data_IF_723534175463
#
_entry.id   IF_723534175463
#
_cell.length_a   1.000
_cell.length_b   1.000
_cell.length_c   1.000
_cell.angle_alpha   90.00
_cell.angle_beta   90.00
_cell.angle_gamma   90.00
#
_symmetry.space_group_name_H-M   'P 1'
#
loop_
_entity.id
_entity.type
_entity.pdbx_description
1 polymer ?
#
# COMPACT_ATOMS: atom_id res chain seq x y z
N UNK A 1 45.07 -20.59 16.87
CA UNK A 1 43.93 -20.21 16.35
C UNK A 1 43.13 -21.02 17.11
N UNK A 2 41.82 -20.83 17.08
CA UNK A 2 40.11 -21.29 18.04
C UNK A 2 39.27 -20.84 17.01
N UNK A 3 38.80 -22.19 16.23
CA UNK A 3 37.68 -21.24 15.66
C UNK A 3 37.11 -21.57 16.36
N UNK A 4 35.85 -20.50 17.01
CA UNK A 4 34.91 -20.49 17.38
C UNK A 4 33.74 -20.76 16.17
N UNK A 5 33.90 -22.06 16.20
CA UNK A 5 32.38 -22.44 15.52
C UNK A 5 30.76 -21.41 16.86
N UNK A 6 30.06 -20.54 16.06
CA UNK A 6 28.72 -20.03 16.36
C UNK A 6 28.36 -20.75 16.20
N UNK A 7 27.21 -21.51 16.76
CA UNK A 7 26.07 -22.51 16.63
C UNK A 7 25.16 -21.48 15.70
N UNK A 8 24.57 -22.04 14.12
CA UNK A 8 23.77 -21.92 13.28
C UNK A 8 22.83 -22.04 14.13
N UNK A 9 21.96 -20.72 14.17
CA UNK A 9 21.00 -20.40 14.63
C UNK A 9 19.62 -21.96 13.46
N UNK A 10 18.76 -22.73 14.45
CA UNK A 10 18.02 -23.20 13.90
C UNK A 10 17.01 -22.45 12.54
N UNK A 11 17.60 -22.64 11.28
CA UNK A 11 16.77 -22.08 10.22
C UNK A 11 15.49 -22.23 10.48
N UNK A 12 15.00 -23.01 11.32
CA UNK A 12 13.34 -22.70 11.09
C UNK A 12 12.75 -21.42 12.28
N UNK A 13 14.00 -21.17 13.04
CA UNK A 13 13.12 -19.78 13.53
C UNK A 13 13.04 -18.58 13.39
N UNK A 14 14.92 -18.59 12.21
CA UNK A 14 14.88 -17.25 11.28
C UNK A 14 13.75 -17.43 10.40
N UNK A 15 13.06 -18.33 9.81
CA UNK A 15 12.29 -18.54 8.88
C UNK A 15 10.69 -18.04 9.17
N UNK A 16 10.49 -18.35 10.94
CA UNK A 16 9.48 -17.35 11.60
C UNK A 16 9.51 -16.31 11.27
N UNK A 17 10.74 -15.48 12.46
CA UNK A 17 10.83 -14.11 12.86
C UNK A 17 10.91 -13.55 11.42
N UNK A 18 11.35 -13.87 10.45
CA UNK A 18 11.30 -13.40 8.99
C UNK A 18 9.74 -13.24 8.46
N UNK A 19 9.07 -14.11 8.93
CA UNK A 19 7.35 -14.29 8.01
C UNK A 19 6.65 -13.10 9.24
N UNK A 20 7.30 -12.82 10.33
CA UNK A 20 6.69 -11.78 11.72
C UNK A 20 7.00 -10.37 11.24
N UNK A 21 8.61 -10.14 10.72
CA UNK A 21 8.80 -9.29 10.67
C UNK A 21 7.90 -7.97 9.61
N UNK A 22 7.09 -8.58 8.89
CA UNK A 22 6.47 -7.05 8.14
C UNK A 22 5.27 -6.95 9.25
N UNK A 23 4.45 -8.01 10.02
CA UNK A 23 3.66 -6.83 11.11
C UNK A 23 4.01 -6.64 12.56
N UNK A 24 5.42 -7.29 12.64
CA UNK A 24 6.48 -6.20 13.80
C UNK A 24 6.83 -5.07 13.37
N UNK A 25 7.22 -4.75 12.28
CA UNK A 25 7.34 -3.40 11.98
C UNK A 25 6.28 -2.48 11.85
N UNK A 26 5.10 -3.09 10.82
CA UNK A 26 3.67 -1.97 11.31
C UNK A 26 2.98 -2.10 12.66
N UNK A 27 3.97 -2.74 13.68
CA UNK A 27 3.54 -2.59 15.08
C UNK A 27 1.50 -3.26 14.99
N UNK A 28 1.47 -4.26 14.47
CA UNK A 28 0.71 -4.68 14.60
C UNK A 28 0.31 -6.33 15.07
N UNK A 29 1.79 -6.96 14.93
CA UNK A 29 1.91 -7.69 16.67
C UNK A 29 1.32 -8.23 17.77
N UNK A 30 0.90 -9.45 18.04
CA UNK A 30 0.65 -9.69 19.77
C UNK A 30 1.73 -9.46 20.14
N UNK A 31 1.53 -9.88 21.66
CA UNK A 31 2.52 -9.18 22.69
C UNK A 31 3.42 -10.68 22.69
N UNK A 32 2.78 -11.74 22.46
CA UNK A 32 4.01 -13.12 22.44
C UNK A 32 4.73 -12.80 21.04
N UNK A 33 3.84 -12.62 20.06
CA UNK A 33 5.16 -12.84 18.81
C UNK A 33 6.05 -11.71 18.52
N UNK A 34 5.85 -10.18 19.19
CA UNK A 34 6.37 -9.28 19.50
C UNK A 34 7.63 -9.78 20.32
N UNK A 35 7.45 -10.39 21.39
CA UNK A 35 8.33 -10.75 22.08
C UNK A 35 9.29 -11.88 21.47
N UNK A 36 8.31 -12.73 20.71
CA UNK A 36 9.28 -13.81 20.26
C UNK A 36 10.39 -13.47 19.27
N UNK A 37 10.08 -12.52 18.38
CA UNK A 37 10.52 -11.26 17.28
C UNK A 37 11.57 -10.72 17.88
N UNK A 38 11.82 -9.94 19.03
CA UNK A 38 12.71 -9.09 19.95
C UNK A 38 13.83 -10.27 20.24
N UNK A 39 13.43 -11.30 20.56
CA UNK A 39 14.71 -12.30 21.34
C UNK A 39 15.41 -13.10 20.18
N UNK A 40 14.98 -13.19 19.19
CA UNK A 40 15.47 -13.86 18.16
C UNK A 40 15.85 -12.88 16.86
N UNK A 41 15.46 -11.77 16.88
CA UNK A 41 16.04 -10.89 15.65
C UNK A 41 17.52 -10.78 15.99
N UNK A 42 18.24 -10.77 16.80
CA UNK A 42 19.59 -10.71 16.38
C UNK A 42 20.65 -11.61 16.39
N UNK A 43 19.88 -12.85 15.85
CA UNK A 43 20.77 -14.09 15.54
C UNK A 43 20.39 -14.59 13.81
N UNK A 44 19.57 -13.77 13.47
CA UNK A 44 18.78 -13.78 12.26
C UNK A 44 18.85 -12.51 11.76
N UNK A 45 20.21 -12.33 10.56
CA UNK A 45 20.73 -10.83 9.88
C UNK A 45 20.31 -10.65 9.12
N UNK A 46 18.92 -11.88 8.48
CA UNK A 46 18.56 -11.31 7.09
C UNK A 46 17.21 -10.82 7.58
N UNK A 47 16.94 -11.26 9.11
CA UNK A 47 15.45 -10.28 9.46
C UNK A 47 15.78 -9.16 9.96
N UNK A 48 16.92 -8.76 10.30
CA UNK A 48 17.71 -6.87 10.48
C UNK A 48 17.22 -6.50 9.01
N UNK A 49 17.59 -7.57 8.06
CA UNK A 49 17.80 -6.59 6.45
C UNK A 49 16.14 -5.89 6.33
N UNK A 50 15.67 -7.44 6.24
CA UNK A 50 13.92 -7.06 5.99
C UNK A 50 13.13 -6.41 7.17
N UNK A 51 14.12 -6.07 8.45
CA UNK A 51 13.19 -5.12 9.02
C UNK A 51 13.82 -3.28 8.68
N UNK A 52 14.92 -3.34 8.36
CA UNK A 52 15.49 -2.09 7.84
C UNK A 52 14.26 -1.63 6.76
N UNK A 53 14.45 -2.34 5.82
CA UNK A 53 13.34 -2.00 4.58
C UNK A 53 11.94 -1.59 4.93
N UNK A 54 11.54 -2.02 5.84
CA UNK A 54 10.13 -1.58 6.32
C UNK A 54 10.37 -0.65 6.86
N UNK A 55 11.13 -0.15 7.99
CA UNK A 55 11.50 0.75 8.26
C UNK A 55 11.85 2.16 7.41
N UNK A 56 12.69 1.93 6.28
CA UNK A 56 13.04 2.84 5.20
C UNK A 56 11.21 3.12 4.79
N UNK A 57 10.49 2.03 4.20
CA UNK A 57 9.00 2.66 3.80
C UNK A 57 8.36 3.53 4.46
N UNK A 58 8.23 2.76 6.12
CA UNK A 58 7.47 3.77 6.87
C UNK A 58 8.13 4.96 6.83
N UNK A 59 9.25 5.42 7.14
CA UNK A 59 9.95 6.65 7.10
C UNK A 59 8.97 7.50 5.59
N UNK A 60 9.40 6.75 4.69
CA UNK A 60 8.88 7.57 3.34
C UNK A 60 7.43 7.67 3.63
N UNK A 61 6.54 7.14 3.84
CA UNK A 61 5.11 7.32 4.13
C UNK A 61 4.72 8.00 5.21
N UNK A 62 5.90 8.84 6.04
CA UNK A 62 5.37 9.95 6.86
C UNK A 62 5.52 10.91 6.46
N UNK A 63 6.14 11.54 5.15
CA UNK A 63 6.37 12.32 4.44
C UNK A 63 4.95 12.85 3.40
N UNK A 64 4.54 11.66 2.97
CA UNK A 64 3.28 11.70 2.25
C UNK A 64 1.87 12.18 2.45
N UNK A 65 1.90 11.96 4.19
CA UNK A 65 0.60 12.19 4.54
C UNK A 65 0.82 13.94 5.11
N UNK A 66 -0.84 14.05 4.57
CA UNK A 66 -1.29 15.50 4.34
C UNK A 66 -1.27 15.99 6.11
N UNK A 67 -0.71 17.19 6.32
CA UNK A 67 0.06 17.74 7.32
C UNK A 67 -1.42 18.60 8.25
N UNK A 68 -2.15 17.75 9.31
CA UNK A 68 -3.51 18.42 9.95
C UNK A 68 -2.68 19.13 10.94
N UNK A 69 -3.47 20.49 11.01
CA UNK A 69 -2.89 21.24 11.64
C UNK A 69 -3.51 20.80 13.45
N UNK A 70 -2.36 21.43 14.40
CA UNK A 70 -2.56 20.75 15.49
C UNK A 70 -3.47 21.56 16.10
N UNK A 71 -4.87 21.50 17.09
CA UNK A 71 -5.80 22.07 18.07
C UNK A 71 -4.60 22.60 18.84
N UNK A 72 -5.26 23.98 18.66
CA UNK A 72 -4.62 25.51 19.97
C UNK A 72 -4.40 24.74 21.22
N UNK A 73 -3.59 25.12 21.73
CA UNK A 73 -3.19 25.13 22.74
C UNK A 73 -2.60 23.44 23.29
N UNK A 74 -2.32 22.61 22.26
CA UNK A 74 -1.45 21.54 22.62
C UNK A 74 -0.04 21.47 22.86
N UNK A 75 0.61 22.74 21.90
CA UNK A 75 1.81 22.75 22.58
C UNK A 75 1.90 23.29 24.17
N UNK A 76 1.01 24.48 24.30
CA UNK A 76 1.19 24.61 25.87
C UNK A 76 0.80 23.27 26.73
N UNK A 77 -0.17 22.21 26.87
CA UNK A 77 -0.01 21.43 27.39
C UNK A 77 0.77 20.46 27.46
N UNK A 78 1.82 20.23 26.33
CA UNK A 78 2.53 18.96 26.06
C UNK A 78 3.89 19.67 27.13
N UNK A 79 4.06 21.32 27.04
CA UNK A 79 4.97 21.83 27.32
C UNK A 79 4.83 22.18 28.87
N UNK A 80 3.45 21.86 29.46
CA UNK A 80 3.29 21.53 30.90
C UNK A 80 3.34 20.00 31.71
N UNK A 81 3.43 18.91 30.36
CA UNK A 81 3.70 17.36 31.12
C UNK A 81 5.12 17.72 31.90
N UNK A 82 5.52 17.53 33.08
CA UNK A 82 6.90 17.60 32.75
C UNK A 82 7.80 16.34 32.37
N UNK A 83 9.04 16.62 31.99
CA UNK A 83 9.58 15.26 31.86
C UNK A 83 10.07 14.15 32.62
N UNK A 84 8.48 13.39 32.69
CA UNK A 84 9.06 12.66 33.55
C UNK A 84 9.57 11.50 32.99
N UNK A 85 11.10 11.11 33.85
CA UNK A 85 12.06 10.38 33.04
C UNK A 85 11.25 8.92 32.84
N UNK A 86 11.12 8.68 31.45
CA UNK A 86 10.83 7.20 30.64
C UNK A 86 11.25 6.15 31.60
N UNK A 87 10.93 6.12 33.00
CA UNK A 87 11.57 4.64 33.47
C UNK A 87 9.76 3.91 33.23
N UNK A 88 9.82 2.90 32.28
CA UNK A 88 8.70 2.42 32.37
C UNK A 88 9.09 1.34 33.46
N UNK A 89 8.78 1.56 34.92
CA UNK A 89 7.87 0.32 36.12
C UNK A 89 6.18 0.58 35.43
N UNK A 90 6.02 -0.04 34.62
CA UNK A 90 4.97 -0.47 34.84
C UNK A 90 4.50 -1.04 36.58
N UNK A 91 3.56 0.46 36.80
CA UNK A 91 2.73 -0.07 37.82
C UNK A 91 1.72 -1.29 37.66
N UNK A 92 1.69 -1.94 38.13
CA UNK A 92 1.15 -3.28 38.02
C UNK A 92 -0.72 -2.23 37.90
N UNK A 93 -1.03 -1.96 37.13
CA UNK A 93 -2.81 -1.99 36.76
C UNK A 93 -3.47 -2.59 38.08
N UNK A 94 -3.82 -2.23 39.22
CA UNK A 94 -5.01 -2.75 39.66
C UNK A 94 -5.83 -2.85 39.26
N UNK A 95 -6.29 -4.27 38.72
CA UNK A 95 -6.91 -4.42 38.22
C UNK A 95 -8.55 -4.86 38.54
N UNK A 96 -8.90 -3.52 37.80
CA UNK A 96 -10.52 -3.14 37.91
C UNK A 96 -11.68 -4.40 38.00
N UNK A 97 -11.88 -4.98 39.00
CA UNK A 97 -12.55 -6.16 39.34
C UNK A 97 -13.68 -6.15 37.90
N UNK A 98 -13.27 -6.57 36.69
CA UNK A 98 -14.25 -6.86 35.48
C UNK A 98 -14.95 -7.83 36.29
N UNK A 99 -16.70 -7.25 36.05
CA UNK A 99 -17.85 -7.75 36.78
C UNK A 99 -17.74 -8.97 35.95
N UNK A 100 -17.94 -10.15 36.79
CA UNK A 100 -17.92 -10.98 36.02
C UNK A 100 -19.37 -11.84 35.74
N UNK A 101 -19.13 -11.94 34.12
CA UNK A 101 -20.17 -12.35 33.04
C UNK A 101 -20.94 -12.90 34.25
N UNK A 102 -22.42 -12.82 33.94
CA UNK A 102 -23.97 -13.25 34.57
C UNK A 102 -23.76 -14.86 33.46
N UNK A 103 -23.59 -15.76 33.94
CA UNK A 103 -23.86 -16.88 33.04
C UNK A 103 -25.18 -17.05 32.62
N UNK A 104 -26.09 -16.26 31.96
CA UNK A 104 -27.02 -16.34 31.30
C UNK A 104 -27.37 -17.82 30.69
N UNK A 105 -28.38 -18.33 31.36
CA UNK A 105 -28.60 -19.58 31.02
C UNK A 105 -28.90 -20.19 29.69
N UNK A 106 -28.38 -21.44 29.08
CA UNK A 106 -28.44 -21.83 27.63
C UNK A 106 -29.71 -22.16 27.55
N UNK A 107 -30.42 -21.08 26.60
CA UNK A 107 -31.48 -20.72 25.33
C UNK A 107 -31.39 -22.38 25.19
N UNK A 108 -32.29 -23.20 24.52
CA UNK A 108 -32.25 -24.13 23.35
C UNK A 108 -33.00 -23.54 22.15
N UNK A 109 -31.85 -22.75 21.43
CA UNK A 109 -32.49 -22.74 20.04
C UNK A 109 -31.89 -22.60 19.23
N UNK A 110 -31.34 -24.19 18.90
CA UNK A 110 -30.35 -24.53 17.93
C UNK A 110 -30.49 -25.07 16.84
N UNK A 111 -32.04 -24.60 16.05
CA UNK A 111 -32.40 -24.96 14.84
C UNK A 111 -32.02 -23.55 13.97
N UNK A 112 -31.71 -22.32 14.08
CA UNK A 112 -31.97 -20.75 13.79
C UNK A 112 -30.24 -20.96 13.40
N UNK A 113 -29.56 -21.18 14.50
CA UNK A 113 -27.99 -20.90 14.26
C UNK A 113 -27.36 -21.66 12.85
N UNK A 114 -28.10 -22.57 12.51
CA UNK A 114 -27.29 -23.19 11.01
C UNK A 114 -27.52 -22.54 9.99
N UNK A 115 -28.87 -21.68 9.91
CA UNK A 115 -29.36 -20.80 9.07
C UNK A 115 -28.79 -19.62 9.06
N UNK A 116 -27.98 -19.24 10.17
CA UNK A 116 -27.41 -18.05 10.08
C UNK A 116 -25.44 -18.28 9.59
N UNK A 117 -25.14 -19.39 10.18
CA UNK A 117 -23.89 -19.97 9.76
C UNK A 117 -23.90 -19.81 8.47
N UNK A 118 -24.98 -20.47 7.71
CA UNK A 118 -24.78 -21.03 6.28
C UNK A 118 -25.20 -19.04 5.16
N UNK A 119 -25.94 -18.40 6.15
CA UNK A 119 -25.84 -17.15 4.97
C UNK A 119 -24.66 -15.98 5.81
N UNK A 120 -24.16 -16.50 6.44
CA UNK A 120 -22.66 -15.60 7.11
C UNK A 120 -21.85 -15.92 5.52
N UNK A 121 -21.66 -17.73 5.31
CA UNK A 121 -20.80 -18.26 4.71
C UNK A 121 -20.99 -18.04 3.23
N UNK A 122 -22.34 -17.56 2.61
CA UNK A 122 -22.72 -17.23 1.63
C UNK A 122 -22.26 -15.67 1.00
N UNK A 123 -22.31 -15.03 2.29
CA UNK A 123 -21.88 -13.30 2.27
C UNK A 123 -20.60 -13.40 1.93
N UNK A 124 -19.85 -14.17 2.43
CA UNK A 124 -18.45 -14.19 2.56
C UNK A 124 -18.02 -14.82 1.26
N UNK A 125 -18.62 -16.29 0.53
CA UNK A 125 -18.22 -16.41 -0.58
C UNK A 125 -18.28 -14.53 -1.50
N UNK A 126 -19.75 -14.30 -1.45
CA UNK A 126 -20.14 -13.62 -2.33
C UNK A 126 -19.05 -12.53 -2.38
N UNK A 127 -18.36 -11.95 -1.33
CA UNK A 127 -17.76 -10.97 -1.13
C UNK A 127 -16.77 -11.17 -1.65
N UNK A 128 -15.64 -12.25 -1.57
CA UNK A 128 -14.79 -12.68 -2.22
C UNK A 128 -14.62 -12.62 -3.45
N UNK A 129 -16.00 -13.63 -4.16
CA UNK A 129 -16.29 -13.39 -5.90
C UNK A 129 -16.22 -12.08 -6.43
N UNK A 130 -16.67 -11.22 -5.98
CA UNK A 130 -16.92 -10.04 -6.09
C UNK A 130 -16.09 -9.34 -5.81
N UNK A 131 -14.68 -9.21 -4.78
CA UNK A 131 -13.80 -8.33 -5.24
C UNK A 131 -12.60 -8.65 -6.42
N UNK A 132 -12.53 -10.65 -6.37
CA UNK A 132 -12.03 -10.99 -7.58
C UNK A 132 -12.39 -10.84 -8.99
N UNK A 133 -13.75 -10.66 -9.02
CA UNK A 133 -14.01 -10.10 -10.68
C UNK A 133 -13.50 -8.21 -10.39
N UNK A 134 -13.91 -7.36 -9.53
CA UNK A 134 -13.51 -5.99 -9.91
C UNK A 134 -11.77 -6.24 -9.90
N UNK A 135 -11.43 -7.12 -9.13
CA UNK A 135 -9.37 -6.92 -9.75
C UNK A 135 -9.14 -7.31 -10.87
N UNK A 136 -10.06 -8.52 -11.35
CA UNK A 136 -10.09 -8.82 -12.88
C UNK A 136 -10.08 -7.95 -13.67
N UNK A 137 -11.51 -6.95 -14.07
CA UNK A 137 -11.76 -5.89 -14.40
C UNK A 137 -10.92 -5.04 -14.27
N UNK A 138 -10.28 -4.29 -13.21
CA UNK A 138 -9.02 -3.76 -13.87
C UNK A 138 -7.80 -4.00 -13.95
N UNK A 139 -7.09 -4.87 -13.86
CA UNK A 139 -6.59 -5.80 -15.07
C UNK A 139 -6.60 -5.77 -16.30
N UNK A 140 -7.90 -6.05 -16.80
CA UNK A 140 -8.57 -5.81 -18.01
C UNK A 140 -8.43 -4.74 -18.45
N UNK A 141 -8.44 -3.55 -17.96
CA UNK A 141 -8.63 -2.16 -18.52
C UNK A 141 -7.47 -1.92 -18.40
N UNK A 142 -6.16 -1.95 -17.64
CA UNK A 142 -4.96 -1.71 -17.81
C UNK A 142 -4.37 -2.66 -18.96
N UNK A 143 -4.39 -3.65 -19.02
CA UNK A 143 -3.78 -4.40 -20.12
C UNK A 143 -4.11 -4.20 -21.64
N UNK A 144 -5.30 -3.19 -21.89
CA UNK A 144 -5.88 -2.65 -22.86
C UNK A 144 -4.79 -1.33 -23.00
N UNK A 145 -4.86 -0.53 -22.30
CA UNK A 145 -4.22 0.74 -22.07
C UNK A 145 -2.78 0.55 -22.65
N UNK A 146 -2.09 -0.51 -22.04
CA UNK A 146 -1.08 -0.47 -22.05
C UNK A 146 -0.72 -0.92 -23.71
N UNK A 147 -1.34 -2.01 -24.10
CA UNK A 147 -1.21 -2.24 -25.90
C UNK A 147 -1.64 -1.34 -26.37
N UNK A 148 -2.62 -0.29 -26.15
CA UNK A 148 -2.59 0.66 -27.21
C UNK A 148 -1.00 1.74 -26.77
N UNK A 149 -0.62 1.79 -25.60
CA UNK A 149 0.69 2.51 -25.67
C UNK A 149 1.83 1.93 -26.22
N UNK A 150 1.77 0.50 -26.75
CA UNK A 150 2.60 0.14 -27.17
C UNK A 150 2.56 0.02 -28.55
N UNK A 151 1.29 0.23 -28.80
CA UNK A 151 1.09 0.10 -30.49
C UNK A 151 1.53 1.65 -30.40
N UNK A 152 1.57 2.88 -30.11
CA UNK A 152 1.63 3.76 -30.23
C UNK A 152 3.17 4.12 -30.36
N UNK A 153 4.09 3.78 -29.07
CA UNK A 153 4.82 3.65 -28.83
C UNK A 153 5.52 2.81 -30.58
N UNK A 154 5.06 1.57 -30.81
CA UNK A 154 5.68 0.88 -31.87
C UNK A 154 5.50 1.88 -33.38
N UNK A 155 4.46 2.58 -33.55
CA UNK A 155 4.16 3.41 -34.87
C UNK A 155 5.33 4.89 -34.71
N UNK A 156 5.44 5.15 -33.42
CA UNK A 156 6.22 6.77 -33.36
C UNK A 156 7.88 5.77 -33.52
N UNK A 157 8.24 4.67 -33.13
CA UNK A 157 9.64 4.19 -33.52
C UNK A 157 10.18 3.63 -34.84
N UNK A 158 9.15 3.40 -35.49
CA UNK A 158 9.01 2.86 -37.11
C UNK A 158 9.99 3.54 -37.67
N UNK A 159 10.81 3.18 -38.34
CA UNK A 159 12.06 4.00 -38.94
C UNK A 159 11.19 4.75 -40.63
N UNK A 160 10.17 3.97 -40.68
CA UNK A 160 9.63 4.60 -41.98
C UNK A 160 8.37 5.84 -41.86
N UNK A 161 8.19 6.08 -40.57
CA UNK A 161 7.38 6.98 -40.06
C UNK A 161 7.84 8.42 -40.70
N UNK A 162 7.03 8.10 -41.76
CA UNK A 162 6.89 9.75 -42.51
C UNK A 162 6.13 10.93 -42.33
N UNK A 163 6.49 11.58 -40.95
CA UNK A 163 5.90 12.97 -40.90
C UNK A 163 5.83 13.63 -41.97
N UNK A 164 4.43 13.67 -42.78
CA UNK A 164 4.11 14.63 -43.41
C UNK A 164 3.40 15.64 -42.78
N UNK A 165 3.50 16.90 -42.54
CA UNK A 165 3.32 18.50 -42.08
C UNK A 165 2.04 18.30 -42.64
N UNK A 166 0.75 18.69 -42.00
CA UNK A 166 -0.56 18.65 -42.05
C UNK A 166 -0.34 20.66 -42.11
N UNK A 167 -0.07 21.05 -43.01
CA UNK A 167 -0.62 22.62 -43.39
C UNK A 167 -2.02 22.57 -43.51
N UNK A 168 -2.67 22.69 -42.46
CA UNK A 168 -4.19 23.64 -42.38
C UNK A 168 -3.95 24.61 -43.07
N UNK A 169 -4.46 25.43 -44.52
CA UNK A 169 -4.41 26.39 -44.68
C UNK A 169 -6.11 26.44 -44.38
N UNK A 170 -6.25 27.28 -43.44
CA UNK A 170 -7.73 27.74 -42.89
C UNK A 170 -7.22 28.79 -41.87
N UNK A 171 -8.04 30.02 -41.48
CA UNK A 171 -7.11 31.44 -41.54
C UNK A 171 -7.18 31.42 -40.06
N UNK A 172 -6.72 31.87 -39.36
CA UNK A 172 -6.66 32.72 -38.44
C UNK A 172 -6.64 32.03 -37.00
N UNK A 173 -6.85 30.89 -36.78
CA UNK A 173 -6.42 30.09 -35.38
C UNK A 173 -5.61 29.24 -35.34
N UNK A 174 -4.49 29.01 -34.89
CA UNK A 174 -3.76 27.63 -36.00
C UNK A 174 -4.14 26.07 -34.95
N UNK A 175 -4.78 25.07 -35.57
CA UNK A 175 -5.06 24.29 -35.33
C UNK A 175 -4.39 23.14 -36.10
N UNK A 176 -3.30 22.82 -36.02
CA UNK A 176 -2.54 21.16 -36.50
C UNK A 176 -3.20 20.34 -36.41
N UNK A 177 -3.66 19.56 -37.55
CA UNK A 177 -4.27 18.05 -37.57
C UNK A 177 -3.47 17.56 -37.83
N UNK A 178 -2.43 16.73 -37.22
CA UNK A 178 -1.73 15.34 -38.08
C UNK A 178 -2.69 14.09 -38.14
N UNK A 179 -2.50 13.66 -39.58
CA UNK A 179 -3.36 12.82 -40.35
C UNK A 179 -2.52 11.90 -41.03
N UNK A 180 -2.86 10.56 -40.65
CA UNK A 180 -2.30 9.08 -41.25
C UNK A 180 -3.20 9.07 -42.71
N UNK A 181 -2.46 8.03 -43.76
CA UNK A 181 -2.75 7.77 -44.54
C UNK A 181 -2.71 5.60 -44.38
N UNK A 182 -3.51 5.36 -43.85
CA UNK A 182 -3.45 3.95 -43.67
C UNK A 182 -4.40 3.08 -42.49
N UNK A 183 -4.13 1.72 -42.37
CA UNK A 183 -5.37 1.60 -41.27
C UNK A 183 -4.09 1.56 -40.15
N UNK A 184 -4.00 3.30 -39.48
CA UNK A 184 -4.01 3.59 -38.46
C UNK A 184 -4.63 4.70 -37.41
N UNK A 185 -4.14 4.65 -36.18
CA UNK A 185 -5.22 5.66 -35.48
C UNK A 185 -5.11 6.66 -35.47
N UNK A 186 -5.38 8.00 -35.63
CA UNK A 186 -5.47 9.61 -35.62
C UNK A 186 -5.45 10.25 -33.87
N UNK A 187 -4.34 10.83 -33.36
CA UNK A 187 -4.65 11.73 -32.41
C UNK A 187 -4.25 12.82 -32.21
N UNK A 188 -5.58 13.60 -32.16
CA UNK A 188 -5.66 14.99 -32.16
C UNK A 188 -5.15 15.54 -30.78
N UNK A 189 -4.04 16.17 -30.62
CA UNK A 189 -3.30 17.26 -29.48
C UNK A 189 -4.28 18.33 -29.25
N UNK A 190 -4.65 18.51 -28.35
CA UNK A 190 -5.40 20.07 -28.23
C UNK A 190 -4.72 20.94 -27.19
N UNK A 191 -4.66 22.12 -27.34
CA UNK A 191 -3.87 23.49 -26.45
C UNK A 191 -2.74 23.30 -26.66
N UNK A 192 -1.76 23.67 -28.29
CA UNK A 192 -0.73 24.26 -28.36
C UNK A 192 -0.63 25.45 -27.75
N UNK A 193 -0.13 26.21 -27.19
CA UNK A 193 0.29 27.41 -26.59
C UNK A 193 0.60 28.27 -28.14
N UNK A 194 0.07 29.37 -28.13
CA UNK A 194 -0.23 30.17 -29.65
C UNK A 194 1.60 30.48 -29.13
N UNK A 195 2.33 30.18 -30.34
CA UNK A 195 3.78 30.67 -30.92
C UNK A 195 3.89 32.09 -31.34
N UNK A 196 4.08 33.12 -30.50
CA UNK A 196 4.05 34.03 -31.14
C UNK A 196 5.42 34.65 -32.01
N UNK A 197 4.70 34.44 -33.13
CA UNK A 197 5.72 34.53 -34.49
C UNK A 197 6.19 35.85 -34.04
N UNK A 198 7.55 36.36 -33.93
CA UNK A 198 8.34 37.32 -33.65
C UNK A 198 7.95 38.36 -35.21
N UNK A 199 7.22 39.41 -35.53
CA UNK A 199 7.26 39.85 -36.82
C UNK A 199 8.64 40.83 -37.28
N UNK A 200 9.39 40.50 -37.83
CA UNK A 200 10.64 41.61 -38.05
C UNK A 200 9.95 42.51 -39.37
#
# INVERSE_FOLDING_TARGET
MNNTMTPNPDPTICDQVLALIPAYALGVTDVEDTHFVERHLYDCPEAVAELALYTDIQEAMLFDVPLVAAPPGLATRIAEIPAAKTTAAQAPLALRSVPTPILSAPTPQRWGMWAAAAAAILLLIASNVYWLARTNAIQADLTTQVALQNQAIAALTAEDATLTPLVSADSGAGRGIVGWHGAGAVMQVRDLAPTTAAQS
#
